data_IF_109490579513
#
_entry.id   IF_109490579513
#
_cell.length_a   1.000
_cell.length_b   1.000
_cell.length_c   1.000
_cell.angle_alpha   90.00
_cell.angle_beta   90.00
_cell.angle_gamma   90.00
#
_symmetry.space_group_name_H-M   'P 1'
#
loop_
_entity.id
_entity.type
_entity.pdbx_description
1 polymer ?
#
# COMPACT_ATOMS: atom_id res chain seq x y z
N UNK A 1 -26.69 9.58 -2.49
CA UNK A 1 -25.41 10.27 -2.46
C UNK A 1 -24.21 9.14 -1.11
N UNK A 2 -23.61 9.15 -1.02
CA UNK A 2 -22.68 8.36 0.16
C UNK A 2 -23.36 9.25 1.46
N UNK A 3 -23.23 8.42 2.91
CA UNK A 3 -23.56 9.19 3.37
C UNK A 3 -22.29 9.08 4.50
N UNK A 4 -21.11 10.06 4.49
CA UNK A 4 -19.92 10.03 5.03
C UNK A 4 -20.02 10.26 6.31
N UNK A 5 -21.15 10.68 6.92
CA UNK A 5 -20.84 10.35 8.71
C UNK A 5 -21.06 8.67 9.17
N UNK A 6 -21.92 8.06 8.32
CA UNK A 6 -22.02 6.90 8.47
C UNK A 6 -20.46 6.14 8.40
N UNK A 7 -20.21 6.28 7.72
CA UNK A 7 -18.70 5.91 6.99
C UNK A 7 -17.60 6.04 8.01
N UNK A 8 -17.71 7.36 8.56
CA UNK A 8 -16.88 7.88 9.60
C UNK A 8 -17.07 6.99 10.95
N UNK A 9 -18.40 6.87 11.18
CA UNK A 9 -18.54 6.05 12.24
C UNK A 9 -18.15 5.50 12.12
N UNK A 10 -18.05 4.27 11.05
CA UNK A 10 -17.84 2.59 11.01
C UNK A 10 -16.06 3.33 11.10
N UNK A 11 -15.70 3.68 10.35
CA UNK A 11 -14.08 3.91 10.91
C UNK A 11 -13.84 3.89 12.31
N UNK A 12 -14.39 4.99 13.05
CA UNK A 12 -14.25 4.35 14.58
C UNK A 12 -13.77 3.54 15.02
N UNK A 13 -15.52 2.87 15.03
CA UNK A 13 -15.57 1.67 15.41
C UNK A 13 -14.30 0.79 15.17
N UNK A 14 -13.82 0.56 13.80
CA UNK A 14 -12.85 -0.42 13.23
C UNK A 14 -11.49 0.06 13.91
N UNK A 15 -11.28 1.07 14.05
CA UNK A 15 -10.00 1.49 14.99
C UNK A 15 -9.97 1.21 16.34
N UNK A 16 -11.32 1.21 17.07
CA UNK A 16 -11.34 0.79 18.42
C UNK A 16 -11.44 -0.29 18.57
N UNK A 17 -11.64 -1.05 17.84
CA UNK A 17 -11.53 -2.85 17.61
C UNK A 17 -10.04 -3.44 17.92
N UNK A 18 -9.26 -2.40 17.16
CA UNK A 18 -8.28 -2.77 16.56
C UNK A 18 -6.78 -2.22 17.96
N UNK A 19 -6.92 -1.23 18.20
CA UNK A 19 -6.24 -0.39 18.86
C UNK A 19 -6.04 -1.32 19.99
N UNK A 20 -4.33 -1.28 19.99
CA UNK A 20 -3.82 -1.78 21.42
C UNK A 20 -3.63 -0.88 22.72
N UNK A 21 -3.72 -1.88 23.41
CA UNK A 21 -3.75 -1.45 24.64
C UNK A 21 -2.04 -1.31 25.61
N UNK A 22 -1.42 -1.66 25.19
CA UNK A 22 -0.07 -2.41 25.89
C UNK A 22 1.22 -1.22 24.87
N UNK A 23 0.50 -0.66 24.53
CA UNK A 23 1.45 0.64 23.00
C UNK A 23 2.56 -0.19 22.00
N UNK A 24 1.71 -1.39 21.44
CA UNK A 24 2.16 -1.75 20.33
C UNK A 24 1.91 -1.32 19.04
N UNK A 25 2.21 -1.77 18.04
CA UNK A 25 1.61 -1.03 16.72
C UNK A 25 0.08 -1.75 16.67
N UNK A 26 -0.99 -0.97 16.46
CA UNK A 26 -2.18 -1.35 15.76
C UNK A 26 -2.52 -1.62 14.28
N UNK A 27 -2.10 -0.88 13.30
CA UNK A 27 -1.90 -1.45 11.87
C UNK A 27 -0.89 -0.95 11.52
N UNK A 28 -1.02 -1.92 10.01
CA UNK A 28 0.19 -1.20 8.47
C UNK A 28 -0.35 -0.38 7.74
N UNK A 29 0.52 0.56 7.05
CA UNK A 29 -0.12 1.17 6.34
C UNK A 29 1.04 1.49 5.17
N UNK A 30 1.33 0.94 4.40
CA UNK A 30 1.79 1.02 2.72
C UNK A 30 2.12 2.63 2.91
N UNK A 31 3.63 3.14 2.53
CA UNK A 31 3.51 4.45 2.14
C UNK A 31 5.32 4.12 1.04
N UNK A 32 4.95 4.70 -0.15
CA UNK A 32 6.31 5.37 -0.69
C UNK A 32 6.79 6.39 -0.07
N UNK A 33 6.55 7.22 0.71
CA UNK A 33 6.37 8.93 1.08
C UNK A 33 5.81 10.26 -0.21
N UNK A 34 5.20 9.07 -0.81
CA UNK A 34 3.71 9.82 -1.53
C UNK A 34 2.83 10.64 -0.68
N UNK A 35 1.98 11.25 -1.11
CA UNK A 35 1.14 12.21 -0.53
C UNK A 35 -0.03 11.38 0.08
N UNK A 36 0.05 9.87 -0.74
CA UNK A 36 -1.96 9.23 -0.11
C UNK A 36 -0.94 8.63 0.86
N UNK A 37 -0.26 8.16 0.76
CA UNK A 37 -0.09 6.84 2.12
C UNK A 37 0.35 7.96 2.99
N UNK A 38 1.17 9.00 3.01
CA UNK A 38 1.71 10.16 4.06
C UNK A 38 0.25 10.27 5.00
N UNK A 39 -0.88 10.89 3.95
CA UNK A 39 -1.56 11.41 4.09
C UNK A 39 -2.57 10.17 5.45
N UNK A 40 -3.03 8.70 4.97
CA UNK A 40 -2.95 8.33 5.74
C UNK A 40 -2.48 7.52 6.89
N UNK A 41 -1.15 7.70 7.06
CA UNK A 41 -0.70 7.18 8.43
C UNK A 41 -0.64 8.46 8.81
N UNK A 42 -0.78 9.65 8.18
CA UNK A 42 -0.69 10.81 9.37
C UNK A 42 -1.96 11.22 10.21
N UNK A 43 -3.27 11.06 9.25
CA UNK A 43 -4.64 10.78 9.58
C UNK A 43 -5.09 9.70 11.16
N UNK A 44 -4.59 8.63 11.14
CA UNK A 44 -4.72 7.50 11.74
C UNK A 44 -3.70 7.96 13.43
N UNK A 45 -2.72 8.22 13.00
CA UNK A 45 -1.69 8.85 14.11
C UNK A 45 -2.38 9.84 14.36
N UNK A 46 -2.50 11.08 14.18
CA UNK A 46 -2.28 12.24 14.95
C UNK A 46 -4.06 12.63 15.25
N UNK A 47 -5.02 12.43 13.88
CA UNK A 47 -6.37 12.73 14.30
C UNK A 47 -7.55 11.35 14.80
N UNK A 48 -6.61 10.01 14.66
CA UNK A 48 -7.48 9.23 15.56
C UNK A 48 -6.77 8.34 16.45
N UNK A 49 -5.39 8.88 16.77
CA UNK A 49 -4.69 8.40 18.14
C UNK A 49 -4.11 7.13 17.79
N UNK A 50 -4.23 6.81 16.65
CA UNK A 50 -3.50 5.18 16.30
C UNK A 50 -1.59 5.15 16.29
N UNK A 51 -1.47 4.08 16.52
CA UNK A 51 -0.21 3.68 16.04
C UNK A 51 0.33 2.59 15.64
N UNK A 52 0.26 3.06 13.57
CA UNK A 52 0.62 2.51 12.76
C UNK A 52 2.19 2.11 12.13
N UNK A 53 2.14 1.35 11.86
CA UNK A 53 4.27 0.81 11.24
C UNK A 53 3.79 0.64 9.72
N UNK A 54 4.83 1.89 9.28
CA UNK A 54 4.53 2.33 7.87
C UNK A 54 5.43 1.25 7.49
N UNK A 55 5.17 0.62 6.03
CA UNK A 55 5.78 -0.20 5.26
C UNK A 55 6.10 0.35 4.02
N UNK A 56 6.84 0.25 3.46
CA UNK A 56 7.68 0.39 2.29
C UNK A 56 8.44 -0.59 1.35
N UNK A 57 7.78 -1.61 0.15
CA UNK A 57 8.75 -2.12 -1.01
C UNK A 57 9.39 -1.15 -1.68
N UNK A 58 10.73 -1.57 -1.37
CA UNK A 58 11.95 -0.84 -2.22
C UNK A 58 11.66 -0.70 -3.59
N UNK A 59 10.99 0.59 -3.86
CA UNK A 59 11.19 -0.09 -6.03
C UNK A 59 11.93 -0.33 -6.57
N UNK A 60 12.20 -0.93 -7.94
CA UNK A 60 12.77 -1.25 -8.72
C UNK A 60 13.80 -0.20 -8.95
N UNK A 61 13.14 0.60 -9.31
CA UNK A 61 14.27 2.64 -10.29
C UNK A 61 13.73 3.32 -9.18
N UNK A 62 14.37 3.53 -8.28
CA UNK A 62 14.36 4.31 -6.94
C UNK A 62 14.42 5.81 -7.79
N UNK A 63 13.66 6.96 -7.51
CA UNK A 63 14.25 8.32 -7.92
C UNK A 63 14.89 8.84 -6.56
N UNK A 64 15.32 9.83 -6.70
CA UNK A 64 16.20 10.39 -5.80
C UNK A 64 15.31 10.92 -5.27
N UNK A 65 14.10 12.14 -5.31
CA UNK A 65 13.41 12.75 -4.80
C UNK A 65 12.10 12.05 -3.97
N UNK A 66 12.00 10.75 -4.80
CA UNK A 66 11.23 9.77 -3.87
C UNK A 66 11.54 8.85 -2.83
N UNK A 67 13.43 9.06 -2.58
CA UNK A 67 13.84 8.32 -1.32
C UNK A 67 14.14 9.38 -0.16
N UNK A 68 13.77 10.61 -0.79
CA UNK A 68 14.35 11.72 -0.11
C UNK A 68 12.43 12.21 0.50
N UNK A 69 11.59 12.40 -0.01
CA UNK A 69 10.62 12.28 0.49
C UNK A 69 10.15 11.10 1.76
N UNK A 70 10.38 9.77 1.09
CA UNK A 70 10.28 8.92 1.81
C UNK A 70 11.15 8.91 3.73
N UNK A 71 12.21 9.89 3.35
CA UNK A 71 12.83 9.90 4.62
C UNK A 71 12.48 11.32 5.11
N UNK A 72 12.01 12.44 4.74
CA UNK A 72 11.26 13.44 5.46
C UNK A 72 10.02 12.83 6.11
N UNK A 73 9.42 12.15 5.29
CA UNK A 73 8.38 11.45 5.98
C UNK A 73 8.34 10.33 7.52
N UNK A 74 9.71 9.35 7.43
CA UNK A 74 9.99 8.62 8.38
C UNK A 74 10.54 9.87 9.08
N UNK A 75 11.17 11.02 9.23
CA UNK A 75 11.73 12.43 9.94
C UNK A 75 10.27 12.60 10.20
N UNK A 76 9.69 13.03 9.72
CA UNK A 76 7.83 13.09 10.84
C UNK A 76 7.42 12.49 11.40
N UNK A 77 8.30 11.60 11.86
CA UNK A 77 7.96 10.59 13.45
C UNK A 77 7.15 9.25 13.78
N UNK A 78 7.23 8.79 11.83
CA UNK A 78 6.96 7.58 11.72
C UNK A 78 7.74 6.08 11.60
N UNK A 79 7.26 5.47 12.47
CA UNK A 79 7.97 4.05 12.73
C UNK A 79 7.58 3.43 11.54
N UNK A 80 8.95 2.82 10.79
CA UNK A 80 9.03 2.20 9.34
C UNK A 80 9.89 1.40 8.71
N UNK A 81 9.36 0.11 8.19
CA UNK A 81 9.94 -0.87 7.80
C UNK A 81 9.89 -0.94 6.35
N UNK A 82 11.30 -0.45 5.76
CA UNK A 82 11.41 -1.02 4.46
C UNK A 82 12.16 -2.11 3.92
N UNK A 83 10.98 -2.57 2.70
CA UNK A 83 11.60 -4.49 2.11
C UNK A 83 11.89 -4.03 1.00
N UNK A 84 13.22 -5.05 0.44
CA UNK A 84 13.65 -5.15 -0.71
C UNK A 84 13.70 -6.47 -1.31
N UNK A 85 13.18 -6.59 -2.17
CA UNK A 85 12.67 -7.81 -2.58
C UNK A 85 14.17 -8.04 -3.44
N UNK A 86 14.66 -9.45 -3.29
CA UNK A 86 15.31 -10.19 -4.21
C UNK A 86 15.52 -9.51 -5.32
N UNK A 87 16.67 -9.11 -6.01
CA UNK A 87 17.29 -8.26 -7.02
C UNK A 87 16.36 -8.90 -8.51
N UNK A 88 17.19 -10.37 -8.08
CA UNK A 88 17.30 -11.15 -9.50
C UNK A 88 15.56 -12.08 -9.68
N UNK A 89 14.71 -12.11 -8.82
CA UNK A 89 13.10 -12.21 -8.83
C UNK A 89 12.46 -11.12 -9.28
N UNK A 90 12.88 -10.19 -8.83
CA UNK A 90 11.90 -8.93 -9.10
C UNK A 90 12.47 -8.74 -10.80
N UNK A 91 13.48 -8.76 -11.19
CA UNK A 91 13.97 -8.40 -12.31
C UNK A 91 12.99 -9.62 -12.97
N UNK A 92 12.94 -10.38 -12.85
CA UNK A 92 12.57 -11.35 -13.90
C UNK A 92 11.54 -11.43 -13.74
N UNK A 93 10.45 -10.78 -12.61
CA UNK A 93 9.01 -10.96 -12.59
C UNK A 93 8.38 -9.58 -13.15
N UNK A 94 9.53 -8.74 -13.19
CA UNK A 94 9.69 -7.48 -14.16
C UNK A 94 9.16 -7.68 -15.40
N UNK A 95 10.80 -8.30 -16.32
CA UNK A 95 10.51 -8.50 -17.34
C UNK A 95 9.75 -9.81 -18.11
N UNK A 96 9.04 -10.49 -17.04
CA UNK A 96 7.86 -11.08 -17.49
C UNK A 96 6.83 -10.15 -17.60
N UNK A 97 6.54 -9.34 -17.08
CA UNK A 97 5.36 -8.61 -16.58
C UNK A 97 5.35 -7.60 -17.89
N UNK A 98 6.85 -7.09 -18.33
CA UNK A 98 7.19 -6.36 -19.58
C UNK A 98 6.52 -7.30 -20.69
N UNK A 99 7.28 -8.53 -20.73
CA UNK A 99 6.67 -8.93 -22.04
C UNK A 99 5.00 -9.67 -22.25
N UNK A 100 4.70 -9.96 -20.99
CA UNK A 100 3.18 -10.56 -21.35
C UNK A 100 2.46 -10.28 -21.09
N UNK A 101 2.40 -8.85 -20.33
CA UNK A 101 1.20 -7.99 -19.83
C UNK A 101 1.40 -6.43 -20.27
N UNK A 102 2.48 -6.00 -20.97
CA UNK A 102 3.24 -4.32 -21.23
C UNK A 102 3.01 -3.46 -19.56
N UNK A 103 3.59 -4.33 -18.85
CA UNK A 103 3.73 -3.82 -17.42
C UNK A 103 4.94 -4.17 -16.98
N UNK A 104 5.86 -3.22 -16.64
CA UNK A 104 7.24 -3.16 -16.80
C UNK A 104 7.79 -3.36 -15.58
N UNK A 105 6.90 -3.11 -14.25
CA UNK A 105 7.04 -2.99 -13.05
C UNK A 105 6.45 -4.17 -12.37
N UNK A 106 5.23 -5.26 -12.65
CA UNK A 106 5.01 -6.36 -12.40
C UNK A 106 4.98 -6.94 -11.31
N UNK A 107 6.39 -7.40 -11.15
CA UNK A 107 7.45 -7.52 -9.74
C UNK A 107 7.16 -7.02 -8.96
N UNK A 108 7.31 -5.95 -8.50
CA UNK A 108 7.07 -4.58 -7.78
C UNK A 108 6.04 -4.66 -7.33
N UNK A 109 4.63 -4.34 -8.11
CA UNK A 109 3.27 -4.50 -7.99
C UNK A 109 2.49 -5.78 -7.09
N UNK A 110 2.96 -6.88 -7.45
CA UNK A 110 3.24 -8.34 -6.28
C UNK A 110 3.31 -7.87 -5.34
N UNK A 111 4.49 -7.45 -4.92
CA UNK A 111 5.23 -7.00 -3.92
C UNK A 111 4.72 -6.08 -3.02
N UNK A 112 4.01 -4.73 -3.31
CA UNK A 112 3.31 -3.77 -2.56
C UNK A 112 1.57 -4.48 -2.02
N UNK A 113 1.60 -5.47 -2.57
CA UNK A 113 0.52 -6.02 -2.55
C UNK A 113 0.41 -7.23 -1.35
N UNK A 114 1.92 -7.50 -1.30
CA UNK A 114 2.02 -9.07 -0.31
C UNK A 114 2.90 -8.61 0.75
N UNK A 115 3.83 -7.82 0.85
CA UNK A 115 4.81 -7.68 1.75
C UNK A 115 3.99 -6.75 3.02
N UNK A 116 3.37 -5.88 2.79
CA UNK A 116 2.23 -5.40 4.01
C UNK A 116 1.84 -6.39 4.87
N UNK A 117 1.07 -7.26 3.85
CA UNK A 117 0.34 -8.34 4.40
C UNK A 117 0.70 -9.42 5.46
N UNK A 118 2.14 -9.40 5.06
CA UNK A 118 3.04 -10.59 5.59
C UNK A 118 3.49 -9.62 6.66
N UNK A 119 3.76 -8.27 6.68
CA UNK A 119 4.11 -7.71 7.69
C UNK A 119 3.26 -7.76 8.91
N UNK A 120 2.33 -7.36 8.59
CA UNK A 120 0.84 -7.58 8.94
C UNK A 120 0.90 -8.66 10.06
N UNK A 121 1.13 -10.00 9.57
CA UNK A 121 0.88 -11.40 9.70
C UNK A 121 2.10 -11.56 10.87
N UNK A 122 3.54 -10.85 10.27
CA UNK A 122 4.51 -11.22 11.30
C UNK A 122 4.18 -10.42 12.36
N UNK A 123 3.50 -9.28 13.21
CA UNK A 123 3.32 -8.56 14.01
C UNK A 123 2.03 -8.55 14.81
N UNK A 124 1.45 -9.90 14.23
CA UNK A 124 0.50 -10.18 14.89
C UNK A 124 -0.91 -9.28 14.55
N UNK A 125 -0.55 -8.06 13.52
CA UNK A 125 -1.61 -6.68 13.29
C UNK A 125 -2.76 -7.47 12.70
N UNK A 126 -4.00 -6.95 12.60
CA UNK A 126 -5.58 -8.17 11.69
C UNK A 126 -6.04 -6.19 10.87
N UNK A 127 -5.00 -5.82 10.88
CA UNK A 127 -5.82 -4.14 10.06
C UNK A 127 -4.47 -3.64 9.31
N UNK A 128 -4.83 -3.49 7.91
CA UNK A 128 -3.83 -2.44 7.44
C UNK A 128 -4.69 -1.89 5.66
N UNK A 129 -4.34 -0.90 5.85
CA UNK A 129 -4.72 0.45 5.24
C UNK A 129 -3.75 0.92 4.43
N UNK A 130 -4.49 0.67 3.27
CA UNK A 130 -4.10 1.34 1.78
C UNK A 130 -4.36 2.66 2.05
N UNK A 131 -3.56 3.73 0.88
CA UNK A 131 -4.02 5.12 0.67
C UNK A 131 -3.82 5.31 -0.59
N UNK A 132 -4.61 4.08 -1.39
CA UNK A 132 -4.81 4.54 -2.64
C UNK A 132 -6.52 4.33 -3.05
N UNK A 133 -7.34 5.01 -4.32
CA UNK A 133 -8.54 4.28 -4.26
C UNK A 133 -9.01 3.82 -4.84
N UNK A 134 -8.82 2.36 -4.34
CA UNK A 134 -8.65 1.13 -4.70
C UNK A 134 -10.00 0.51 -5.76
N UNK A 135 -10.49 1.42 -6.18
CA UNK A 135 -11.70 0.82 -7.01
C UNK A 135 -11.17 2.03 -8.09
N UNK A 136 -10.70 3.00 -8.39
CA UNK A 136 -10.46 3.93 -9.62
C UNK A 136 -9.00 3.35 -10.35
N UNK A 137 -8.11 2.80 -9.11
CA UNK A 137 -6.85 2.66 -9.67
C UNK A 137 -6.59 0.85 -9.62
N UNK A 138 -7.54 0.39 -9.15
CA UNK A 138 -7.47 -1.19 -9.46
C UNK A 138 -8.28 -1.74 -10.07
N UNK A 139 -9.55 -1.08 -10.29
CA UNK A 139 -10.55 -1.39 -11.26
C UNK A 139 -11.28 -2.31 -9.61
N UNK A 140 -12.56 -2.56 -9.85
CA UNK A 140 -13.07 -3.05 -9.13
C UNK A 140 -14.62 -3.92 -9.54
N UNK A 141 -15.31 -4.59 -8.26
CA UNK A 141 -16.96 -5.09 -8.22
C UNK A 141 -17.38 -4.06 -7.61
N UNK A 142 -18.85 -3.59 -8.29
CA UNK A 142 -19.63 -2.78 -7.82
C UNK A 142 -20.64 -3.55 -6.89
N UNK A 143 -20.28 -4.99 -6.76
CA UNK A 143 -20.30 -6.07 -5.38
C UNK A 143 -19.46 -5.47 -4.14
N UNK A 144 -18.60 -4.43 -4.10
CA UNK A 144 -17.99 -4.30 -3.06
C UNK A 144 -17.97 -2.83 -2.58
N UNK A 145 -18.62 -2.35 -3.36
CA UNK A 145 -18.77 -0.69 -2.96
C UNK A 145 -19.06 -0.15 -1.32
N UNK A 146 -19.87 -1.11 -1.19
CA UNK A 146 -20.60 -0.62 0.03
C UNK A 146 -19.81 -1.70 1.63
N UNK A 147 -18.58 -2.02 0.88
CA UNK A 147 -17.60 -3.29 1.89
C UNK A 147 -16.66 -2.32 2.08
N UNK A 148 -16.57 -2.71 3.79
CA UNK A 148 -14.88 -1.62 3.87
C UNK A 148 -13.86 -2.35 3.74
N UNK A 149 -14.06 -3.87 4.03
CA UNK A 149 -13.03 -4.60 3.93
C UNK A 149 -13.13 -5.31 2.27
N UNK A 150 -11.15 -5.47 2.12
CA UNK A 150 -11.35 -6.89 0.74
C UNK A 150 -10.53 -7.61 1.67
N UNK A 151 -10.50 -8.95 0.72
CA UNK A 151 -10.29 -9.84 0.71
C UNK A 151 -8.85 -10.18 0.08
N UNK A 152 -7.94 -10.99 0.91
CA UNK A 152 -6.83 -11.73 0.27
C UNK A 152 -7.23 -12.33 -1.59
N UNK A 153 -8.47 -13.40 -1.41
CA UNK A 153 -8.51 -13.89 -2.53
C UNK A 153 -9.17 -12.49 -3.76
N UNK A 154 -9.53 -11.22 -3.13
CA UNK A 154 -10.11 -10.51 -4.23
C UNK A 154 -8.90 -9.92 -4.13
N UNK A 155 -8.09 -9.39 -3.82
CA UNK A 155 -6.50 -8.70 -4.13
C UNK A 155 -5.88 -9.44 -5.35
N UNK A 156 -6.09 -10.97 -4.88
CA UNK A 156 -5.20 -12.14 -5.83
C UNK A 156 -6.16 -12.06 -7.46
N UNK A 157 -7.39 -12.04 -6.94
CA UNK A 157 -8.17 -12.53 -8.88
C UNK A 157 -8.17 -10.64 -9.99
N UNK A 158 -8.29 -10.41 -8.51
CA UNK A 158 -8.42 -8.45 -9.20
C UNK A 158 -7.30 -7.82 -9.43
N UNK A 159 -6.28 -7.29 -8.49
CA UNK A 159 -5.02 -6.64 -8.58
C UNK A 159 -4.23 -7.16 -9.23
N UNK A 160 -4.11 -8.33 -8.94
CA UNK A 160 -3.02 -9.19 -9.70
C UNK A 160 -3.47 -10.10 -10.63
N UNK A 161 -4.58 -9.84 -11.07
CA UNK A 161 -5.16 -10.87 -12.73
C UNK A 161 -5.13 -11.89 -12.61
N UNK A 162 -5.34 -12.82 -11.24
CA UNK A 162 -5.79 -14.17 -10.93
C UNK A 162 -4.72 -14.61 -10.34
N UNK A 163 -3.87 -13.77 -10.20
CA UNK A 163 -3.04 -14.30 -8.59
C UNK A 163 -1.79 -14.56 -9.68
N UNK A 164 -0.94 -14.45 -8.39
CA UNK A 164 1.29 -14.53 -9.05
C UNK A 164 1.54 -15.80 -9.57
N UNK A 165 0.43 -16.95 -8.71
CA UNK A 165 0.86 -18.40 -9.14
C UNK A 165 1.37 -19.06 -10.46
N UNK A 166 0.74 -18.16 -11.08
CA UNK A 166 0.74 -18.90 -12.95
C UNK A 166 1.71 -18.02 -13.30
N UNK A 167 2.13 -17.30 -12.82
CA UNK A 167 3.40 -16.01 -13.59
C UNK A 167 4.12 -16.64 -12.70
N UNK A 168 5.10 -17.06 -11.35
CA UNK A 168 6.13 -17.60 -10.64
C UNK A 168 6.21 -18.88 -11.82
N UNK A 169 5.20 -20.28 -12.13
CA UNK A 169 5.52 -21.20 -12.64
C UNK A 169 5.60 -20.78 -14.22
N UNK A 170 5.08 -20.06 -14.98
CA UNK A 170 5.29 -19.32 -16.25
C UNK A 170 6.83 -18.83 -16.53
N UNK A 171 7.18 -18.14 -15.26
CA UNK A 171 8.17 -17.63 -15.15
C UNK A 171 9.90 -18.24 -15.02
N UNK A 172 9.11 -19.57 -14.37
CA UNK A 172 10.11 -20.72 -14.21
C UNK A 172 10.82 -20.26 -12.68
N UNK A 173 9.81 -19.79 -11.51
CA UNK A 173 10.75 -19.42 -10.44
C UNK A 173 9.90 -20.56 -9.26
N UNK A 174 10.52 -20.79 -8.20
CA UNK A 174 9.70 -21.17 -7.43
C UNK A 174 10.98 -21.18 -6.33
N UNK A 175 10.63 -22.03 -5.02
CA UNK A 175 11.40 -21.57 -3.93
C UNK A 175 11.22 -20.97 -2.72
N UNK A 176 12.07 -20.58 -1.72
CA UNK A 176 11.85 -20.04 -0.80
C UNK A 176 11.76 -18.27 -1.22
N UNK A 177 13.06 -18.36 -2.32
CA UNK A 177 13.05 -16.79 -2.55
C UNK A 177 11.75 -15.98 -3.33
N UNK A 178 10.57 -16.46 -3.36
CA UNK A 178 9.31 -16.21 -3.43
C UNK A 178 8.87 -15.98 -2.26
N UNK A 179 9.24 -16.03 -1.10
CA UNK A 179 8.28 -15.36 0.23
C UNK A 179 7.97 -13.91 0.13
N UNK A 180 8.56 -12.80 -0.24
CA UNK A 180 8.23 -12.18 -0.10
C UNK A 180 7.24 -11.47 -1.40
N UNK A 181 7.14 -12.70 -2.59
CA UNK A 181 5.78 -12.40 -3.35
C UNK A 181 4.63 -13.00 -3.30
N UNK A 182 4.19 -13.93 -2.09
CA UNK A 182 3.48 -14.80 -2.21
C UNK A 182 2.46 -14.04 -0.87
N UNK A 183 1.49 -14.08 -0.91
CA UNK A 183 0.27 -13.49 0.37
C UNK A 183 0.71 -14.75 1.46
N UNK A 184 0.22 -13.69 2.46
CA UNK A 184 0.83 -15.08 4.18
C UNK A 184 -0.65 -16.07 3.97
N UNK A 185 0.09 -17.46 4.40
CA UNK A 185 -0.97 -18.24 4.35
C UNK A 185 -1.99 -17.82 5.70
N UNK A 186 -3.06 -19.35 6.14
CA UNK A 186 -3.89 -18.62 7.11
C UNK A 186 -3.08 -19.14 8.40
N UNK A 187 -2.18 -20.13 8.17
CA UNK A 187 -1.17 -21.03 9.42
C UNK A 187 -0.26 -19.51 9.83
N UNK A 188 0.14 -19.07 8.89
CA UNK A 188 0.79 -17.58 9.33
C UNK A 188 0.16 -16.18 9.59
N UNK A 189 -1.12 -16.32 9.51
CA UNK A 189 -1.74 -14.89 10.01
C UNK A 189 -2.82 -15.78 11.25
N UNK A 190 -3.06 -16.48 11.22
CA UNK A 190 -3.19 -17.60 12.47
C UNK A 190 -5.27 -17.37 13.00
N UNK A 191 -5.02 -17.04 14.17
CA UNK A 191 -6.62 -17.07 14.37
C UNK A 191 -7.09 -14.95 13.86
N UNK A 192 -5.87 -13.85 13.23
CA UNK A 192 -6.49 -13.21 13.02
C UNK A 192 -6.92 -12.89 11.69
N UNK A 193 -7.89 -12.37 11.49
CA UNK A 193 -8.51 -12.14 10.08
C UNK A 193 -8.08 -11.08 9.57
N UNK A 194 -6.93 -11.11 8.64
CA UNK A 194 -6.95 -9.73 8.16
C UNK A 194 -7.91 -9.33 7.30
N UNK A 195 -7.68 -7.66 8.03
CA UNK A 195 -9.01 -6.67 7.48
C UNK A 195 -7.97 -5.53 6.12
N UNK A 196 -8.04 -6.02 5.30
CA UNK A 196 -7.68 -5.10 4.27
C UNK A 196 -8.81 -3.53 3.83
N UNK A 197 -8.57 -2.55 4.03
CA UNK A 197 -9.00 -1.51 4.02
C UNK A 197 -8.41 -0.40 2.69
N UNK A 198 -9.28 0.00 2.03
CA UNK A 198 -8.55 1.57 1.37
C UNK A 198 -9.44 2.88 2.11
N UNK A 199 -8.66 3.78 2.28
CA UNK A 199 -8.96 4.92 3.34
C UNK A 199 -10.02 5.65 2.48
N UNK A 200 -10.26 5.59 1.17
CA UNK A 200 -11.48 6.10 0.02
C UNK A 200 -12.54 5.78 0.55
N UNK A 201 -12.65 4.46 1.36
CA UNK A 201 -14.19 3.69 1.38
C UNK A 201 -14.68 4.70 2.20
N UNK A 202 -13.96 5.54 3.92
CA UNK A 202 -14.10 6.09 4.72
C UNK A 202 -14.59 7.97 4.42
N UNK A 203 -13.74 8.20 3.69
CA UNK A 203 -14.05 9.82 3.04
C UNK A 203 -14.30 10.14 1.59
N UNK A 204 -14.31 11.07 1.22
CA UNK A 204 -14.67 12.02 -0.09
C UNK A 204 -12.89 11.81 -0.55
N UNK A 205 -12.29 11.35 -1.19
CA UNK A 205 -10.93 10.83 -1.82
C UNK A 205 -10.97 12.34 -2.63
N UNK A 206 -10.01 12.83 -2.00
CA UNK A 206 -9.66 14.32 -2.29
C UNK A 206 -7.43 14.10 -2.54
N UNK A 207 -7.03 13.86 -3.94
CA UNK A 207 -5.32 13.76 -3.89
C UNK A 207 -5.24 15.16 -3.74
N UNK A 208 -5.54 16.10 -3.74
CA UNK A 208 -5.14 17.65 -3.67
C UNK A 208 -4.70 17.44 -2.09
N UNK A 209 -5.90 17.62 -1.32
CA UNK A 209 -6.13 17.90 0.10
C UNK A 209 -4.48 16.87 0.69
N UNK A 210 -4.71 15.73 -0.01
CA UNK A 210 -3.77 14.28 0.66
C UNK A 210 -2.43 14.85 0.51
N UNK A 211 -1.69 15.69 -1.21
CA UNK A 211 -0.68 16.18 -1.23
C UNK A 211 -0.54 17.46 -0.24
N UNK A 212 -1.35 18.69 0.10
CA UNK A 212 -1.15 19.60 0.77
C UNK A 212 -0.35 19.41 2.20
N UNK A 213 -1.87 17.98 3.11
CA UNK A 213 -1.55 17.45 4.50
C UNK A 213 0.18 17.30 3.94
N UNK A 214 0.33 16.00 3.17
CA UNK A 214 1.96 15.49 3.21
C UNK A 214 3.11 16.59 2.88
N UNK A 215 2.45 17.42 2.03
CA UNK A 215 3.55 18.77 2.00
C UNK A 215 4.04 19.04 3.37
N UNK A 216 2.75 19.80 3.76
CA UNK A 216 2.99 20.64 5.19
C UNK A 216 3.35 19.86 6.62
N UNK A 217 3.15 18.64 6.42
CA UNK A 217 3.28 17.95 7.54
C UNK A 217 3.86 16.48 7.69
N UNK A 218 4.44 15.83 6.91
CA UNK A 218 5.20 15.07 6.48
C UNK A 218 6.28 14.98 5.20
N UNK A 219 7.09 16.50 5.04
CA UNK A 219 7.39 17.47 4.32
C UNK A 219 7.66 16.62 3.16
N UNK A 220 7.14 16.26 2.39
CA UNK A 220 6.60 15.95 0.70
C UNK A 220 7.18 17.18 -0.42
N UNK A 221 7.99 16.82 -0.80
CA UNK A 221 8.80 17.84 -1.92
C UNK A 221 7.95 17.29 -3.59
N UNK A 222 7.83 18.82 -4.34
CA UNK A 222 7.47 18.12 -5.21
C UNK A 222 8.93 18.31 -6.38
N UNK A 223 8.47 17.36 -7.57
CA UNK A 223 9.44 17.64 -8.94
C UNK A 223 9.48 18.80 -9.40
N UNK A 224 10.52 19.10 -9.94
CA UNK A 224 10.95 20.16 -10.96
C UNK A 224 9.91 20.93 -11.71
N UNK A 225 9.55 19.75 -12.37
CA UNK A 225 8.19 19.42 -13.82
C UNK A 225 7.71 18.60 -13.44
N UNK A 226 6.36 18.37 -14.26
CA UNK A 226 4.94 17.77 -14.15
C UNK A 226 5.84 16.64 -14.26
N UNK A 227 4.99 15.28 -14.06
CA UNK A 227 4.93 13.96 -13.50
C UNK A 227 4.74 13.51 -15.18
N UNK A 228 5.08 12.64 -15.89
CA UNK A 228 5.02 11.72 -17.04
C UNK A 228 3.35 11.57 -16.78
N UNK A 229 2.63 11.86 -18.05
CA UNK A 229 1.09 11.53 -17.89
C UNK A 229 -0.03 12.20 -17.12
N UNK A 230 0.67 13.09 -16.18
CA UNK A 230 -0.10 13.44 -15.49
C UNK A 230 -0.05 15.69 -15.66
N UNK A 231 -0.58 16.42 -14.95
CA UNK A 231 -0.29 17.74 -15.10
C UNK A 231 -0.12 18.18 -13.49
N UNK A 232 0.55 17.36 -12.75
CA UNK A 232 0.89 17.72 -11.50
C UNK A 232 2.23 17.19 -11.22
N UNK A 233 3.49 18.08 -10.50
CA UNK A 233 4.48 17.45 -10.02
C UNK A 233 4.95 16.98 -8.91
N UNK A 234 3.65 16.53 -8.24
CA UNK A 234 3.81 15.57 -7.07
C UNK A 234 3.36 13.75 -7.18
N UNK A 235 2.77 13.64 -8.31
CA UNK A 235 1.66 12.18 -8.31
C UNK A 235 2.58 11.09 -7.95
N UNK A 236 3.78 10.70 -8.78
CA UNK A 236 4.54 9.71 -9.01
C UNK A 236 5.89 10.14 -9.08
N UNK A 237 6.49 10.19 -7.72
CA UNK A 237 7.73 11.04 -7.49
C UNK A 237 9.09 9.48 -6.93
N UNK A 238 8.54 8.21 -6.18
CA UNK A 238 8.94 7.42 -6.43
C UNK A 238 9.92 6.33 -7.12
N UNK A 239 9.61 6.15 -8.59
CA UNK A 239 10.11 5.66 -9.28
C UNK A 239 10.31 5.82 -10.75
N UNK A 240 11.36 5.84 -11.44
CA UNK A 240 11.42 6.03 -12.62
C UNK A 240 10.64 5.20 -13.60
N UNK A 241 10.52 4.01 -13.31
CA UNK A 241 8.98 3.17 -14.22
C UNK A 241 7.69 3.95 -14.50
N UNK A 242 7.76 5.16 -13.63
CA UNK A 242 6.18 5.71 -13.97
C UNK A 242 6.46 6.89 -14.62
N UNK A 243 7.85 7.45 -14.88
CA UNK A 243 7.80 8.87 -15.29
C UNK A 243 8.77 8.61 -16.91
#
# INVERSE_FOLDING_TARGET
MLDWSVRQNELIKILDEHRSTDGSFDCVVPVSGGKDGSYVAYQLKHNYGMNPIAVTVTPALSLELGNQNLKNFIASGFDHIQVSAAGDILQKLNKFGFIHKGFPYFGWLIAIETVPLRIAAQFKLSLVFYGEEGETEYGGSTALKNMPFHSIDFMRDVYLEGGQDLVFKEANLAGEALTLFRFPTLSEIGDNQLKITHWSYFENWDPYRNYLLAKEMCGLIESADTNTGTFTNFAQNDQALYS
#
